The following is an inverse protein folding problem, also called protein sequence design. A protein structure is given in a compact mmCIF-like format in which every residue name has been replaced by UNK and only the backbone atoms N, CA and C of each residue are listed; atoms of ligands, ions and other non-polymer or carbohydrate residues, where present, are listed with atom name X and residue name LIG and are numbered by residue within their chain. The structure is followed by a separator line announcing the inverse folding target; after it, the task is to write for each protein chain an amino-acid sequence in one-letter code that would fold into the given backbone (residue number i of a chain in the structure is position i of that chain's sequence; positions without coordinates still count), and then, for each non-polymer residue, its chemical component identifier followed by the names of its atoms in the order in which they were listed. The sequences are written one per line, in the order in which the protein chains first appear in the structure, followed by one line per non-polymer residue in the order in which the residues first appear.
data_IF_699570033800
#
_entry.id   IF_699570033800
#
_cell.length_a   1.000
_cell.length_b   1.000
_cell.length_c   1.000
_cell.angle_alpha   90.00
_cell.angle_beta   90.00
_cell.angle_gamma   90.00
#
_symmetry.space_group_name_H-M   'P 1'
#
loop_
_entity.id
_entity.type
_entity.pdbx_description
1 polymer ?
#
# COMPACT_ATOMS: atom_id res chain seq x y z
N UNK A 1 -6.85 -30.46 -16.37
CA UNK A 1 -8.26 -29.47 -16.26
C UNK A 1 -8.09 -29.61 -14.47
N UNK A 2 -7.32 -30.34 -13.54
CA UNK A 2 -7.38 -30.69 -11.77
C UNK A 2 -6.23 -29.76 -11.40
N UNK A 3 -5.19 -28.77 -12.74
CA UNK A 3 -4.26 -28.17 -11.46
C UNK A 3 -4.94 -26.71 -11.90
N UNK A 4 -6.04 -26.61 -12.93
CA UNK A 4 -6.21 -24.97 -12.59
C UNK A 4 -6.82 -24.30 -11.60
N UNK A 5 -7.86 -24.99 -10.65
CA UNK A 5 -7.89 -24.71 -9.47
C UNK A 5 -7.13 -24.04 -8.81
N UNK A 6 -6.03 -24.06 -8.77
CA UNK A 6 -5.07 -23.69 -7.91
C UNK A 6 -5.00 -22.11 -8.61
N UNK A 7 -4.54 -22.55 -9.86
CA UNK A 7 -4.51 -20.89 -10.60
C UNK A 7 -5.60 -19.98 -10.02
N UNK A 8 -7.02 -20.08 -10.36
CA UNK A 8 -7.82 -19.42 -9.83
C UNK A 8 -8.16 -18.67 -8.82
N UNK A 9 -7.32 -20.01 -8.25
CA UNK A 9 -7.45 -19.58 -6.14
C UNK A 9 -6.34 -18.15 -6.35
N UNK A 10 -5.16 -18.54 -6.70
CA UNK A 10 -4.13 -17.72 -6.68
C UNK A 10 -4.81 -16.11 -7.74
N UNK A 11 -5.29 -16.57 -8.60
CA UNK A 11 -5.61 -15.43 -9.83
C UNK A 11 -6.68 -13.88 -9.04
N UNK A 12 -7.73 -15.07 -8.39
CA UNK A 12 -8.60 -14.10 -7.11
C UNK A 12 -8.03 -13.44 -6.53
N UNK A 13 -6.77 -13.71 -5.81
CA UNK A 13 -6.41 -13.31 -4.72
C UNK A 13 -5.65 -12.44 -5.00
N UNK A 14 -5.46 -11.42 -6.61
CA UNK A 14 -4.72 -10.52 -7.51
C UNK A 14 -5.58 -9.65 -7.53
N UNK A 15 -7.16 -9.46 -7.16
CA UNK A 15 -8.32 -8.68 -8.00
C UNK A 15 -8.33 -7.27 -6.78
N UNK A 16 -7.81 -7.77 -5.54
CA UNK A 16 -7.78 -6.91 -4.84
C UNK A 16 -7.10 -7.19 -4.00
N UNK A 17 -6.59 -5.61 -3.18
CA UNK A 17 -5.51 -5.61 -1.85
C UNK A 17 -5.84 -6.50 -0.70
N UNK A 18 -7.11 -5.68 -0.75
CA UNK A 18 -7.97 -6.78 0.15
C UNK A 18 -8.73 -7.81 0.31
N UNK A 19 -7.81 -9.01 -0.19
CA UNK A 19 -8.32 -10.36 -0.25
C UNK A 19 -8.91 -10.96 0.52
N UNK A 20 -9.55 -12.22 0.32
CA UNK A 20 -9.98 -12.61 1.41
C UNK A 20 -8.66 -13.54 2.60
N UNK A 21 -7.48 -13.34 2.21
CA UNK A 21 -6.49 -13.79 3.38
C UNK A 21 -6.14 -12.82 3.98
N UNK A 22 -5.96 -11.27 3.59
CA UNK A 22 -6.37 -10.21 4.67
C UNK A 22 -7.35 -10.15 5.38
N UNK A 23 -8.54 -10.07 5.00
CA UNK A 23 -9.76 -9.89 5.71
C UNK A 23 -9.55 -11.15 6.87
N UNK A 24 -9.26 -12.46 6.58
CA UNK A 24 -9.54 -13.20 7.08
C UNK A 24 -8.16 -13.07 8.60
N UNK A 25 -7.01 -12.47 8.57
CA UNK A 25 -5.88 -12.42 9.20
C UNK A 25 -6.31 -10.89 10.05
N UNK A 26 -6.92 -10.00 9.33
CA UNK A 26 -7.74 -9.01 10.74
C UNK A 26 -8.82 -9.51 11.41
N UNK A 27 -9.34 -10.15 11.11
CA UNK A 27 -10.42 -10.97 11.96
C UNK A 27 -10.23 -11.65 12.89
N UNK A 28 -8.63 -12.47 12.87
CA UNK A 28 -7.65 -12.98 13.93
C UNK A 28 -7.02 -11.71 14.85
N UNK A 29 -7.22 -10.48 14.90
CA UNK A 29 -7.01 -9.14 15.62
C UNK A 29 -5.56 -8.94 15.30
N UNK A 30 -4.95 -9.64 13.92
CA UNK A 30 -3.31 -8.86 13.78
C UNK A 30 -3.34 -8.03 13.06
N UNK A 31 -2.34 -6.93 12.80
CA UNK A 31 -2.29 -5.78 12.33
C UNK A 31 -1.23 -6.08 10.92
N UNK A 32 -2.37 -5.13 10.17
CA UNK A 32 -1.98 -5.47 8.87
C UNK A 32 -1.18 -4.12 8.44
N UNK A 33 0.01 -4.45 7.86
CA UNK A 33 1.18 -3.53 7.79
C UNK A 33 1.70 -3.31 6.47
N UNK A 34 0.92 -2.32 5.56
CA UNK A 34 1.22 -2.21 4.11
C UNK A 34 2.91 -1.94 3.70
N UNK A 35 3.26 -2.19 2.55
CA UNK A 35 4.70 -2.32 1.57
C UNK A 35 4.45 -1.77 0.48
N UNK A 36 5.34 -1.06 -0.04
CA UNK A 36 4.71 -0.26 -1.12
C UNK A 36 6.56 -0.74 -2.77
N UNK A 37 7.47 -1.48 -1.39
CA UNK A 37 9.21 -1.11 -1.78
C UNK A 37 9.50 -2.29 -1.72
N UNK A 38 10.23 -3.61 -1.86
CA UNK A 38 10.94 -4.31 -2.20
C UNK A 38 12.60 -4.10 -1.19
N UNK A 39 12.70 -3.05 -1.15
CA UNK A 39 13.57 -2.77 -0.21
C UNK A 39 13.38 -2.53 1.20
N UNK A 40 11.84 -2.98 2.10
CA UNK A 40 11.30 -2.94 3.24
C UNK A 40 12.16 -3.93 3.89
N UNK A 41 12.74 -3.19 4.41
CA UNK A 41 14.21 -4.62 5.87
C UNK A 41 12.81 -5.57 6.35
N UNK A 42 13.11 -6.64 6.20
CA UNK A 42 12.02 -8.08 6.15
C UNK A 42 11.44 -8.28 7.61
N UNK A 43 12.96 -7.60 8.41
CA UNK A 43 12.56 -7.95 9.61
C UNK A 43 11.52 -6.89 10.14
N UNK A 44 11.15 -6.26 9.18
CA UNK A 44 9.78 -4.89 9.91
C UNK A 44 8.73 -5.79 9.46
N UNK A 45 8.44 -6.73 8.29
CA UNK A 45 7.33 -7.44 7.62
C UNK A 45 6.87 -8.50 8.41
N UNK A 46 8.01 -8.79 9.46
CA UNK A 46 7.70 -10.42 10.13
C UNK A 46 7.58 -9.99 11.34
N UNK A 47 6.94 -8.91 11.96
CA UNK A 47 7.11 -8.66 13.39
C UNK A 47 6.08 -9.39 14.19
N UNK A 48 5.93 -9.86 15.74
CA UNK A 48 4.91 -10.68 15.81
C UNK A 48 3.58 -10.14 15.92
N UNK A 49 2.57 -11.09 15.66
CA UNK A 49 1.44 -10.53 15.94
C UNK A 49 1.01 -9.42 14.70
N UNK A 50 1.24 -9.10 13.41
CA UNK A 50 1.48 -8.49 12.54
C UNK A 50 1.19 -9.66 11.46
N UNK A 51 0.93 -8.58 10.00
CA UNK A 51 1.03 -9.75 8.80
C UNK A 51 1.58 -8.35 7.68
N UNK A 52 1.93 -8.58 6.74
CA UNK A 52 2.58 -7.72 5.79
C UNK A 52 1.59 -7.84 4.50
N UNK A 53 1.01 -6.50 4.06
CA UNK A 53 0.51 -6.66 2.30
C UNK A 53 1.46 -5.69 1.53
N UNK A 54 2.10 -5.90 0.26
CA UNK A 54 2.53 -5.32 -0.36
C UNK A 54 1.30 -4.97 -1.19
N UNK A 55 0.95 -3.59 -1.36
CA UNK A 55 0.32 -2.76 -1.69
C UNK A 55 0.34 -2.64 -3.14
N UNK A 56 -0.66 -3.18 -4.42
CA UNK A 56 -0.86 -2.61 -5.21
C UNK A 56 -2.65 -2.27 -5.89
N UNK A 57 -2.31 -1.47 -6.90
CA UNK A 57 -3.73 -1.05 -7.43
C UNK A 57 -4.22 -1.59 -8.55
N UNK A 58 -5.03 -2.69 -8.08
CA UNK A 58 -5.93 -3.58 -9.01
C UNK A 58 -7.08 -2.86 -8.91
N UNK A 59 -7.26 -2.88 -10.80
CA UNK A 59 -8.48 -2.62 -10.90
C UNK A 59 -8.74 -0.97 -10.91
N UNK A 60 -7.28 0.08 -11.22
CA UNK A 60 -6.81 1.29 -11.82
C UNK A 60 -7.79 1.74 -12.76
N UNK A 61 -8.71 2.72 -12.60
CA UNK A 61 -9.57 2.57 -14.05
C UNK A 61 -9.16 4.19 -14.60
N UNK A 62 -9.45 5.35 -14.10
CA UNK A 62 -8.94 6.27 -14.22
C UNK A 62 -7.88 7.00 -13.49
N UNK A 63 -6.32 7.71 -13.92
CA UNK A 63 -5.49 8.28 -13.40
C UNK A 63 -5.53 9.90 -13.33
N UNK A 64 -6.50 10.11 -13.44
CA UNK A 64 -6.62 11.80 -13.44
C UNK A 64 -6.25 12.52 -12.21
N UNK A 65 -6.70 11.42 -10.84
CA UNK A 65 -6.34 12.46 -9.42
C UNK A 65 -4.81 12.46 -8.67
N UNK A 66 -4.39 10.84 -9.59
CA UNK A 66 -2.78 10.63 -9.33
C UNK A 66 -1.94 11.62 -10.29
N UNK A 67 -2.41 11.81 -11.67
CA UNK A 67 -1.84 13.37 -12.37
C UNK A 67 -1.77 14.28 -12.11
N UNK A 68 -2.93 14.55 -11.28
CA UNK A 68 -3.14 16.19 -10.59
C UNK A 68 -2.59 16.40 -9.99
N UNK A 69 -2.19 15.48 -8.57
CA UNK A 69 -1.47 15.67 -7.51
C UNK A 69 0.16 15.13 -7.65
N UNK A 70 0.81 14.53 -9.00
CA UNK A 70 1.94 14.26 -8.86
C UNK A 70 1.36 14.07 -10.81
N UNK A 71 2.92 14.79 -11.32
CA UNK A 71 2.75 14.93 -13.03
C UNK A 71 2.74 13.67 -13.60
N UNK A 72 2.36 14.02 -14.50
CA UNK A 72 2.06 12.40 -15.55
C UNK A 72 3.76 11.98 -16.11
N UNK A 73 4.90 13.02 -15.72
CA UNK A 73 6.07 12.21 -16.39
C UNK A 73 6.61 11.13 -14.91
N UNK A 74 6.26 10.90 -13.82
CA UNK A 74 6.15 9.91 -12.65
C UNK A 74 5.63 8.55 -12.91
N UNK A 75 6.41 7.44 -12.80
CA UNK A 75 5.66 6.16 -13.13
C UNK A 75 4.61 5.87 -12.25
N UNK A 76 3.96 4.90 -13.20
CA UNK A 76 2.34 4.91 -13.46
C UNK A 76 2.20 4.08 -12.22
N UNK A 77 2.61 3.24 -11.41
CA UNK A 77 2.32 2.29 -10.36
C UNK A 77 2.68 3.71 -9.18
N UNK A 78 3.16 4.74 -9.05
CA UNK A 78 3.21 5.59 -7.70
C UNK A 78 1.92 6.25 -7.49
N UNK A 79 1.58 6.51 -9.25
CA UNK A 79 0.29 7.45 -9.52
C UNK A 79 -0.91 6.88 -9.24
N UNK A 80 -0.58 5.68 -9.89
CA UNK A 80 -1.82 4.23 -9.71
C UNK A 80 -2.20 4.06 -7.99
N UNK A 81 -1.25 4.05 -7.18
CA UNK A 81 -0.71 3.33 -5.80
C UNK A 81 -2.02 4.65 -4.98
N UNK A 82 -1.93 5.93 -5.42
CA UNK A 82 -2.16 7.36 -5.20
C UNK A 82 -3.56 7.26 -5.73
N UNK A 83 -3.86 7.25 -6.51
CA UNK A 83 -5.74 7.39 -7.08
C UNK A 83 -6.13 6.44 -6.64
N UNK A 84 -5.68 4.82 -6.18
CA UNK A 84 -6.72 3.92 -5.51
C UNK A 84 -6.41 3.87 -3.78
N UNK A 85 -5.45 5.15 -3.08
CA UNK A 85 -5.65 5.51 -1.99
C UNK A 85 -6.72 6.39 -1.60
N UNK A 86 -6.85 7.42 -2.67
CA UNK A 86 -7.84 8.51 -2.52
C UNK A 86 -9.17 7.85 -3.26
N UNK A 87 -9.33 6.45 -3.46
CA UNK A 87 -11.02 6.16 -3.71
C UNK A 87 -10.49 5.06 -2.54
N UNK A 88 -9.73 4.86 -1.35
CA UNK A 88 -10.02 4.38 -0.20
C UNK A 88 -10.03 2.87 -0.17
N UNK A 89 -8.93 1.96 -1.62
CA UNK A 89 -8.83 0.94 -1.73
C UNK A 89 -7.45 0.71 -0.24
N UNK A 90 -7.40 1.30 0.14
CA UNK A 90 -6.21 1.16 1.14
C UNK A 90 -6.83 1.29 2.53
N UNK A 91 -8.46 1.35 3.06
CA UNK A 91 -8.15 1.95 4.38
C UNK A 91 -8.36 0.79 5.21
N UNK A 92 -7.92 -0.54 4.62
CA UNK A 92 -7.93 -1.77 5.72
C UNK A 92 -6.48 -1.97 6.24
N UNK A 93 -5.36 -0.80 6.25
CA UNK A 93 -4.00 -0.85 6.79
C UNK A 93 -4.13 -0.05 8.08
N UNK A 94 -3.31 -0.78 8.66
CA UNK A 94 -3.45 0.04 10.13
C UNK A 94 -1.59 0.59 10.49
N UNK A 95 -0.87 0.46 9.42
CA UNK A 95 0.55 0.91 9.12
C UNK A 95 1.14 1.05 7.55
N UNK A 96 1.69 2.27 7.21
CA UNK A 96 2.52 1.43 5.91
C UNK A 96 3.58 2.33 5.88
N UNK A 97 4.56 1.44 5.41
CA UNK A 97 6.34 1.20 5.36
C UNK A 97 6.52 1.70 4.12
N UNK A 98 7.18 2.58 3.92
CA UNK A 98 7.94 3.32 2.53
C UNK A 98 9.32 3.57 3.11
N UNK A 99 10.23 2.51 2.31
CA UNK A 99 11.70 3.07 2.31
C UNK A 99 12.07 4.32 1.08
N UNK A 100 12.82 5.15 1.59
CA UNK A 100 13.65 5.97 0.90
C UNK A 100 14.12 5.65 -0.37
N UNK A 101 13.62 4.99 -1.07
CA UNK A 101 13.96 4.09 -2.52
C UNK A 101 14.14 4.35 -3.85
N UNK A 102 12.53 5.41 -4.10
CA UNK A 102 12.81 6.71 -4.76
C UNK A 102 11.78 7.19 -4.73
N UNK A 103 12.35 8.72 -5.28
CA UNK A 103 11.55 9.92 -5.11
C UNK A 103 9.91 10.02 -5.46
N UNK A 104 9.48 9.20 -6.07
CA UNK A 104 8.02 9.37 -6.78
C UNK A 104 7.57 8.65 -5.94
N UNK A 105 8.04 7.25 -4.90
CA UNK A 105 7.35 6.67 -3.79
C UNK A 105 6.92 7.50 -2.79
N UNK A 106 8.03 8.08 -2.38
CA UNK A 106 8.12 9.15 -1.11
C UNK A 106 6.75 10.43 -1.56
N UNK A 107 6.97 10.56 -2.42
CA UNK A 107 6.25 11.76 -3.29
C UNK A 107 4.45 11.20 -3.35
N UNK A 108 4.41 9.77 -3.53
CA UNK A 108 2.99 9.35 -3.52
C UNK A 108 2.64 9.34 -2.44
N UNK A 109 3.50 8.40 -1.15
CA UNK A 109 3.65 8.25 0.18
C UNK A 109 3.04 9.62 0.91
N UNK A 110 3.89 10.52 0.68
CA UNK A 110 3.76 12.20 1.23
C UNK A 110 2.40 12.68 0.79
N UNK A 111 1.60 12.15 -0.61
CA UNK A 111 0.34 12.70 -0.96
C UNK A 111 -0.37 12.15 -0.12
N UNK A 112 -0.62 10.86 -0.03
CA UNK A 112 -1.37 9.74 0.85
C UNK A 112 -1.64 10.32 2.30
N UNK A 113 -0.67 10.67 2.57
CA UNK A 113 -0.53 11.34 4.30
C UNK A 113 -1.35 12.63 4.67
N UNK A 114 -0.47 13.73 3.49
CA UNK A 114 -1.47 14.60 3.97
C UNK A 114 -3.03 14.99 2.88
N UNK A 115 -3.47 13.84 2.15
CA UNK A 115 -4.80 14.03 2.15
C UNK A 115 -5.62 12.70 3.24
N UNK A 116 -4.92 11.97 3.79
CA UNK A 116 -4.84 11.49 5.15
C UNK A 116 -6.51 10.18 4.40
N UNK A 117 -5.89 9.64 3.12
CA UNK A 117 -6.84 8.83 2.62
C UNK A 117 -6.67 7.09 3.77
N UNK A 118 -6.11 7.28 4.38
CA UNK A 118 -6.22 5.91 5.70
C UNK A 118 -6.59 6.77 6.77
N UNK A 119 -7.80 6.35 7.31
CA UNK A 119 -8.61 7.46 8.76
C UNK A 119 -8.31 6.53 9.98
N UNK A 120 -7.70 5.56 9.77
CA UNK A 120 -7.70 4.72 11.01
C UNK A 120 -6.62 5.56 12.34
N UNK A 121 -7.70 5.73 13.40
CA UNK A 121 -6.74 6.91 14.52
C UNK A 121 -5.67 6.57 14.89
N UNK A 122 -5.41 5.11 14.41
CA UNK A 122 -4.08 3.90 15.23
C UNK A 122 -2.92 3.82 14.10
N UNK A 123 -2.73 4.59 12.86
CA UNK A 123 -2.41 4.59 11.93
C UNK A 123 -1.46 5.79 11.51
N UNK A 124 -0.10 5.21 10.95
CA UNK A 124 0.93 5.91 10.67
C UNK A 124 1.54 5.74 9.42
N UNK A 125 2.08 6.40 8.99
CA UNK A 125 2.97 6.61 7.84
C UNK A 125 4.73 6.26 8.94
N UNK A 126 5.05 5.56 7.97
CA UNK A 126 6.78 5.22 8.18
C UNK A 126 7.41 5.71 7.27
N UNK A 127 8.26 6.64 7.36
CA UNK A 127 9.40 6.68 5.87
C UNK A 127 10.65 6.17 6.48
N UNK A 128 11.26 5.09 5.76
CA UNK A 128 12.71 4.41 6.47
C UNK A 128 13.76 5.45 5.55
N UNK A 129 14.69 6.26 6.33
CA UNK A 129 15.79 6.83 5.71
C UNK A 129 15.31 8.67 5.49
N UNK A 130 14.28 8.70 5.63
CA UNK A 130 14.09 10.15 5.74
C UNK A 130 14.66 11.02 6.56
N UNK A 131 15.95 11.67 6.85
CA UNK A 131 15.94 12.54 7.99
C UNK A 131 14.80 13.44 8.31
N UNK A 132 14.08 13.50 9.92
CA UNK A 132 12.68 14.04 9.86
C UNK A 132 13.01 15.76 10.23
N UNK A 133 14.33 16.03 9.90
CA UNK A 133 14.84 17.54 9.49
C UNK A 133 14.11 18.44 8.42
N UNK A 134 13.77 17.40 7.43
CA UNK A 134 13.05 18.22 6.55
C UNK A 134 11.48 18.66 6.77
N UNK A 135 10.80 18.02 7.20
CA UNK A 135 9.47 18.39 7.99
C UNK A 135 9.26 19.62 8.67
N UNK A 136 9.78 20.55 8.41
CA UNK A 136 9.89 21.99 9.36
C UNK A 136 8.98 22.84 8.10
#
# INVERSE_FOLDING_TARGET
MRDLKHLYYFEKLLDEANNELVRRARQEGRICVGNVCSLVPEVLLDLPGTFTVRLRAPRTGSMEMGTYYMTSFLCEYSRALLERAIEGGYQFLDCLIAPDACSMINRAVENMELLKTMPGEKFFFSKYGDSHESRR
#
